data_IF_217650618248
#
_entry.id   IF_217650618248
#
_cell.length_a   1.000
_cell.length_b   1.000
_cell.length_c   1.000
_cell.angle_alpha   90.00
_cell.angle_beta   90.00
_cell.angle_gamma   90.00
#
_symmetry.space_group_name_H-M   'P 1'
#
loop_
_entity.id
_entity.type
_entity.pdbx_description
1 polymer ?
#
# COMPACT_ATOMS: atom_id res chain seq x y z
N UNK A 1 -15.31 16.04 -1.12
CA UNK A 1 -14.55 15.07 -0.61
C UNK A 1 -14.90 13.54 -0.69
N UNK A 2 -16.21 13.34 0.14
CA UNK A 2 -16.91 12.41 0.23
C UNK A 2 -16.87 11.52 -0.39
N UNK A 3 -17.65 12.28 -2.09
CA UNK A 3 -17.76 11.48 -3.09
C UNK A 3 -16.36 10.62 -3.51
N UNK A 4 -15.27 11.74 -3.43
CA UNK A 4 -13.94 10.73 -3.84
C UNK A 4 -13.64 10.28 -3.26
N UNK A 5 -13.83 10.03 -2.05
CA UNK A 5 -13.12 9.01 -0.73
C UNK A 5 -14.21 7.42 -1.50
N UNK A 6 -15.19 7.90 -1.27
CA UNK A 6 -16.33 6.68 -1.62
C UNK A 6 -16.05 5.97 -3.52
N UNK A 7 -15.77 7.29 -4.28
CA UNK A 7 -15.22 6.73 -5.71
C UNK A 7 -13.53 5.78 -5.36
N UNK A 8 -12.72 6.45 -4.27
CA UNK A 8 -11.26 5.55 -4.23
C UNK A 8 -11.84 4.29 -3.56
N UNK A 9 -12.63 4.16 -2.74
CA UNK A 9 -13.15 2.52 -1.82
C UNK A 9 -13.60 1.74 -2.65
N UNK A 10 -14.38 2.39 -3.35
CA UNK A 10 -15.47 1.33 -4.88
C UNK A 10 -13.76 1.00 -5.49
N UNK A 11 -13.02 1.36 -6.39
CA UNK A 11 -11.77 1.69 -6.59
C UNK A 11 -11.00 0.03 -6.36
N UNK A 12 -11.02 0.72 -5.05
CA UNK A 12 -10.02 -0.45 -4.16
C UNK A 12 -10.88 -2.09 -4.35
N UNK A 13 -12.30 -1.86 -3.91
CA UNK A 13 -12.88 -2.70 -3.58
C UNK A 13 -12.62 -3.55 -5.09
N UNK A 14 -13.30 -3.31 -6.22
CA UNK A 14 -13.18 -3.36 -7.42
C UNK A 14 -11.62 -4.18 -8.20
N UNK A 15 -10.59 -3.55 -7.41
CA UNK A 15 -9.35 -4.19 -7.33
C UNK A 15 -8.90 -5.15 -6.54
N UNK A 16 -9.50 -5.66 -5.52
CA UNK A 16 -9.78 -6.39 -4.83
C UNK A 16 -10.77 -8.00 -5.17
N UNK A 17 -11.62 -7.61 -5.66
CA UNK A 17 -12.55 -8.48 -6.87
C UNK A 17 -11.56 -8.83 -7.86
N UNK A 18 -10.93 -7.73 -8.95
CA UNK A 18 -10.03 -8.69 -10.14
C UNK A 18 -9.15 -9.26 -9.61
N UNK A 19 -8.07 -8.95 -8.23
CA UNK A 19 -7.48 -9.95 -7.83
C UNK A 19 -7.80 -11.41 -7.54
N UNK A 20 -8.93 -11.26 -7.28
CA UNK A 20 -9.94 -12.75 -6.33
C UNK A 20 -9.93 -13.49 -7.78
N UNK A 21 -10.52 -12.95 -9.06
CA UNK A 21 -10.51 -13.31 -10.00
C UNK A 21 -9.43 -14.14 -11.06
N UNK A 22 -8.16 -13.37 -10.96
CA UNK A 22 -7.64 -13.78 -11.48
C UNK A 22 -6.65 -14.71 -10.54
N UNK A 23 -6.39 -14.62 -9.71
CA UNK A 23 -6.63 -15.80 -8.69
C UNK A 23 -7.03 -17.29 -9.09
N UNK A 24 -8.18 -16.92 -9.06
CA UNK A 24 -8.94 -18.17 -9.51
C UNK A 24 -8.82 -18.87 -10.66
N UNK A 25 -8.36 -18.03 -12.36
CA UNK A 25 -8.31 -18.32 -13.34
C UNK A 25 -6.41 -18.98 -12.99
N UNK A 26 -5.83 -18.07 -12.48
CA UNK A 26 -4.85 -18.63 -12.04
C UNK A 26 -4.32 -19.96 -11.52
N UNK A 27 -5.33 -20.43 -10.58
CA UNK A 27 -5.19 -21.96 -9.85
C UNK A 27 -5.51 -22.61 -10.75
N UNK A 28 -7.15 -22.55 -11.49
CA UNK A 28 -7.13 -23.62 -12.36
C UNK A 28 -6.63 -23.80 -13.49
N UNK A 29 -6.46 -22.77 -13.90
CA UNK A 29 -5.19 -22.77 -15.41
C UNK A 29 -3.87 -22.77 -15.83
N UNK A 30 -2.84 -22.16 -14.92
CA UNK A 30 -1.49 -22.63 -14.96
C UNK A 30 -0.98 -22.85 -13.98
N UNK A 31 -2.03 -23.54 -12.82
CA UNK A 31 -1.49 -24.57 -11.88
C UNK A 31 -0.64 -23.40 -10.66
N UNK A 32 -0.23 -24.21 -9.51
CA UNK A 32 0.41 -23.60 -8.10
C UNK A 32 1.91 -23.49 -8.27
N UNK A 33 2.44 -24.20 -9.07
CA UNK A 33 4.01 -23.88 -9.63
C UNK A 33 3.89 -22.56 -10.13
N UNK A 34 3.40 -22.45 -11.39
CA UNK A 34 3.38 -21.02 -12.27
C UNK A 34 2.78 -19.98 -11.36
N UNK A 35 1.56 -20.37 -10.43
CA UNK A 35 1.47 -18.80 -10.15
C UNK A 35 2.50 -18.89 -8.80
N UNK A 36 3.22 -19.71 -8.33
CA UNK A 36 3.84 -19.38 -7.45
C UNK A 36 5.51 -18.59 -8.12
N UNK A 37 5.51 -18.64 -9.46
CA UNK A 37 7.23 -18.34 -10.10
C UNK A 37 6.22 -16.73 -10.23
N UNK A 38 4.96 -16.42 -10.49
CA UNK A 38 4.49 -15.26 -11.41
C UNK A 38 4.56 -14.88 -9.64
N UNK A 39 4.31 -15.07 -8.63
CA UNK A 39 4.16 -14.19 -6.98
C UNK A 39 5.55 -13.87 -6.71
N UNK A 40 6.78 -14.89 -7.01
CA UNK A 40 7.97 -14.48 -6.15
C UNK A 40 8.12 -12.90 -7.63
N UNK A 41 7.92 -13.04 -8.94
CA UNK A 41 8.30 -12.29 -9.94
C UNK A 41 7.68 -10.79 -9.28
N UNK A 42 6.44 -11.14 -8.92
CA UNK A 42 5.81 -9.30 -8.32
C UNK A 42 6.51 -9.21 -7.11
N UNK A 43 6.71 -10.18 -6.46
CA UNK A 43 7.54 -9.72 -5.02
C UNK A 43 9.03 -9.16 -5.62
N UNK A 44 9.48 -9.38 -6.20
CA UNK A 44 10.66 -8.55 -6.62
C UNK A 44 10.47 -7.76 -7.42
N UNK A 45 9.88 -7.25 -8.33
CA UNK A 45 9.02 -5.84 -8.87
C UNK A 45 9.17 -4.79 -7.30
N UNK A 46 8.56 -5.73 -7.01
CA UNK A 46 8.01 -4.80 -5.50
C UNK A 46 8.92 -4.45 -4.38
N UNK A 47 10.30 -5.50 -4.72
CA UNK A 47 11.73 -4.78 -3.98
C UNK A 47 12.36 -3.76 -4.48
N UNK A 48 12.32 -3.65 -5.98
CA UNK A 48 13.26 -3.13 -6.71
C UNK A 48 12.74 -1.63 -6.71
N UNK A 49 11.45 -1.60 -6.82
CA UNK A 49 10.39 -0.51 -6.78
C UNK A 49 10.74 0.71 -5.43
N UNK A 50 11.59 -0.34 -4.41
CA UNK A 50 12.04 0.97 -3.05
C UNK A 50 12.88 1.74 -3.87
N UNK A 51 14.12 1.20 -4.48
CA UNK A 51 15.00 2.36 -4.90
C UNK A 51 14.40 3.09 -6.11
N UNK A 52 13.25 2.69 -6.68
CA UNK A 52 13.04 3.67 -7.80
C UNK A 52 12.20 4.42 -7.07
N UNK A 53 11.04 4.74 -6.10
CA UNK A 53 10.07 5.49 -5.36
C UNK A 53 11.03 6.31 -4.22
N UNK A 54 12.31 6.20 -4.28
CA UNK A 54 12.84 7.46 -3.74
C UNK A 54 12.85 8.79 -4.34
N UNK A 55 12.77 8.34 -5.69
CA UNK A 55 12.32 10.08 -6.46
C UNK A 55 11.05 10.19 -6.98
N UNK A 56 10.57 8.65 -7.68
CA UNK A 56 9.55 8.68 -8.88
C UNK A 56 8.03 7.92 -7.66
N UNK A 57 8.24 8.04 -6.37
CA UNK A 57 7.16 7.60 -5.68
C UNK A 57 6.05 8.18 -5.34
N UNK A 58 5.27 8.02 -3.98
CA UNK A 58 4.45 9.22 -3.70
C UNK A 58 4.89 10.30 -3.28
N UNK A 59 5.78 10.78 -2.58
CA UNK A 59 6.50 11.99 -2.59
C UNK A 59 6.02 12.85 -3.81
N UNK A 60 6.24 12.28 -4.86
CA UNK A 60 5.33 13.52 -5.97
C UNK A 60 4.08 14.03 -5.42
N UNK A 61 2.89 12.99 -4.78
CA UNK A 61 2.08 14.37 -4.55
C UNK A 61 2.30 15.34 -3.90
N UNK A 62 2.92 15.53 -3.17
CA UNK A 62 3.47 16.37 -2.23
C UNK A 62 4.12 17.26 -3.05
N UNK A 63 5.15 16.96 -4.18
CA UNK A 63 5.83 18.22 -4.96
C UNK A 63 5.08 18.80 -6.12
N UNK A 64 3.74 17.63 -6.99
CA UNK A 64 3.35 18.54 -7.78
C UNK A 64 2.73 19.69 -8.19
N UNK A 65 1.93 20.08 -7.17
CA UNK A 65 1.25 21.32 -6.43
C UNK A 65 2.51 22.53 -6.76
N UNK A 66 3.92 22.27 -6.42
CA UNK A 66 4.94 23.60 -5.95
C UNK A 66 5.94 23.07 -6.86
N UNK A 67 6.13 22.47 -7.92
CA UNK A 67 7.10 22.14 -8.95
C UNK A 67 6.34 22.05 -10.52
N UNK A 68 7.50 22.54 -11.30
CA UNK A 68 7.14 22.36 -12.66
C UNK A 68 6.91 20.74 -12.99
N UNK A 69 5.86 20.25 -14.00
CA UNK A 69 5.48 19.28 -14.13
C UNK A 69 6.73 18.68 -14.68
N UNK A 70 7.51 19.62 -15.61
CA UNK A 70 8.46 19.04 -17.12
C UNK A 70 9.86 18.59 -16.23
N UNK A 71 10.07 19.16 -14.89
CA UNK A 71 11.11 19.69 -13.98
C UNK A 71 11.21 18.15 -13.09
N UNK A 72 9.96 17.76 -12.58
CA UNK A 72 9.18 16.33 -11.86
C UNK A 72 9.41 15.35 -12.63
N UNK A 73 9.01 15.28 -14.28
CA UNK A 73 9.29 14.45 -14.77
C UNK A 73 10.37 14.21 -15.59
N UNK A 74 11.21 14.84 -15.63
CA UNK A 74 12.72 14.38 -16.46
C UNK A 74 13.51 14.28 -14.94
N UNK A 75 13.49 14.66 -13.89
CA UNK A 75 14.25 13.74 -12.56
C UNK A 75 13.62 12.21 -12.43
N UNK A 76 12.30 11.80 -12.17
CA UNK A 76 11.75 11.18 -11.91
C UNK A 76 11.77 9.85 -13.35
N UNK A 77 11.97 10.41 -14.69
CA UNK A 77 12.10 9.42 -15.23
C UNK A 77 13.49 8.91 -15.61
N UNK A 78 14.29 10.20 -15.45
CA UNK A 78 16.14 9.93 -15.38
C UNK A 78 16.25 9.33 -14.04
N UNK A 79 15.94 8.76 -13.22
CA UNK A 79 15.92 8.62 -11.79
C UNK A 79 15.63 7.14 -12.22
N UNK A 80 14.70 6.42 -12.18
CA UNK A 80 14.11 5.74 -12.88
C UNK A 80 14.94 4.53 -13.56
N UNK A 81 15.19 5.53 -14.69
CA UNK A 81 16.12 4.73 -16.02
C UNK A 81 17.64 4.33 -15.25
N UNK A 82 17.96 4.99 -14.61
CA UNK A 82 19.14 5.34 -13.75
C UNK A 82 19.02 3.90 -12.74
N UNK A 83 18.30 3.93 -12.04
CA UNK A 83 18.02 2.52 -11.23
C UNK A 83 18.01 1.65 -12.01
N UNK A 84 17.43 1.23 -12.59
CA UNK A 84 17.04 -0.06 -13.36
C UNK A 84 18.25 0.01 -14.19
N UNK A 85 18.85 0.32 -15.15
CA UNK A 85 20.05 0.06 -15.54
C UNK A 85 21.28 -0.43 -14.58
N UNK A 86 21.21 0.49 -13.29
CA UNK A 86 22.11 -0.01 -11.85
C UNK A 86 21.57 -1.63 -11.67
N UNK A 87 20.26 -1.47 -11.71
CA UNK A 87 19.84 -3.27 -10.90
C UNK A 87 20.26 -4.31 -12.04
N UNK A 88 19.95 -3.55 -13.32
CA UNK A 88 20.26 -4.67 -14.90
C UNK A 88 21.90 -4.85 -14.46
N UNK A 89 22.67 -3.83 -14.09
CA UNK A 89 24.18 -4.54 -13.96
C UNK A 89 24.70 -5.18 -12.45
N UNK A 90 23.81 -4.97 -11.56
CA UNK A 90 24.24 -5.77 -10.67
C UNK A 90 23.96 -7.35 -10.70
N UNK A 91 22.68 -7.41 -11.65
CA UNK A 91 21.88 -8.94 -12.07
C UNK A 91 23.54 -9.42 -12.70
N UNK A 92 23.49 -9.06 -13.49
CA UNK A 92 25.14 -9.17 -14.50
C UNK A 92 25.77 -9.57 -14.05
N UNK A 93 26.68 -8.94 -13.19
CA UNK A 93 27.52 -8.57 -12.03
C UNK A 93 27.29 -9.94 -11.24
N UNK A 94 26.65 -10.16 -10.72
CA UNK A 94 25.90 -11.54 -10.01
C UNK A 94 26.20 -13.04 -10.37
N UNK A 95 26.28 -12.66 -11.72
CA UNK A 95 26.89 -14.18 -12.57
C UNK A 95 28.31 -14.02 -12.65
N UNK A 96 29.19 -13.57 -12.23
CA UNK A 96 30.51 -13.22 -11.94
C UNK A 96 30.57 -14.05 -10.64
N UNK A 97 30.24 -13.88 -9.86
CA UNK A 97 30.66 -13.82 -8.45
C UNK A 97 30.35 -15.55 -8.54
N UNK A 98 31.99 -16.31 -7.35
CA UNK A 98 31.35 -17.94 -7.57
C UNK A 98 30.78 -17.98 -6.62
N UNK A 99 30.12 -19.42 -6.68
CA UNK A 99 29.34 -19.72 -6.17
C UNK A 99 29.28 -19.83 -4.39
N UNK A 100 30.51 -20.00 -4.31
CA UNK A 100 31.52 -20.22 -3.13
C UNK A 100 30.60 -18.84 -1.75
N UNK A 101 30.69 -17.59 -2.68
CA UNK A 101 30.71 -16.22 -2.19
C UNK A 101 28.93 -16.36 -1.81
N UNK A 102 28.56 -16.40 -2.94
CA UNK A 102 26.98 -16.65 -3.42
C UNK A 102 25.93 -17.48 -1.96
N UNK A 103 26.64 -18.64 -2.11
CA UNK A 103 26.49 -19.78 -1.24
C UNK A 103 26.52 -18.80 0.25
N UNK A 104 26.89 -18.23 1.25
CA UNK A 104 27.36 -17.66 2.02
C UNK A 104 26.15 -16.48 2.19
N UNK A 105 25.67 -15.79 1.18
CA UNK A 105 24.70 -14.88 1.39
C UNK A 105 23.24 -15.98 1.27
N UNK A 106 23.69 -16.95 0.54
CA UNK A 106 21.61 -17.57 0.61
C UNK A 106 21.73 -19.05 1.82
N UNK A 107 22.71 -18.61 2.53
CA UNK A 107 22.49 -19.16 4.08
C UNK A 107 22.03 -18.31 5.10
N UNK A 108 22.02 -17.01 4.56
CA UNK A 108 21.54 -16.14 5.44
C UNK A 108 19.90 -15.90 4.99
N UNK A 109 19.52 -16.17 3.70
CA UNK A 109 18.80 -16.18 3.20
C UNK A 109 17.56 -17.57 3.24
N UNK A 110 17.70 -18.33 3.52
CA UNK A 110 17.42 -19.51 3.06
C UNK A 110 17.59 -20.42 2.12
N UNK A 111 18.03 -21.71 2.00
CA UNK A 111 18.81 -22.60 1.24
C UNK A 111 18.27 -22.74 -0.17
N UNK A 112 16.94 -21.85 -0.43
CA UNK A 112 16.16 -22.23 -1.77
C UNK A 112 15.64 -20.65 -2.15
N UNK A 113 15.89 -20.05 -2.01
CA UNK A 113 15.66 -18.49 -2.38
C UNK A 113 16.90 -17.94 -3.78
N UNK A 114 16.13 -18.54 -5.16
CA UNK A 114 16.70 -17.39 -5.77
C UNK A 114 16.32 -15.84 -5.64
N UNK A 115 16.90 -14.89 -5.79
CA UNK A 115 15.99 -13.91 -5.60
C UNK A 115 15.07 -13.32 -7.15
N UNK A 116 15.96 -13.75 -7.99
CA UNK A 116 14.85 -13.65 -9.44
C UNK A 116 14.85 -14.80 -9.91
N UNK A 117 13.67 -15.41 -10.06
CA UNK A 117 13.64 -16.58 -11.00
C UNK A 117 14.22 -16.57 -12.38
N UNK A 118 15.24 -17.59 -13.08
CA UNK A 118 16.05 -17.48 -14.13
C UNK A 118 15.32 -17.87 -15.07
N UNK A 119 15.57 -16.40 -16.11
CA UNK A 119 15.46 -16.39 -17.45
C UNK A 119 13.76 -15.56 -17.22
N UNK A 120 13.77 -14.80 -15.88
CA UNK A 120 12.90 -13.64 -15.72
C UNK A 120 13.20 -12.65 -15.15
N UNK A 121 14.30 -12.42 -15.23
CA UNK A 121 15.52 -11.02 -14.65
C UNK A 121 15.60 -9.84 -15.73
N UNK A 122 14.81 -10.20 -17.17
CA UNK A 122 14.92 -9.22 -18.02
C UNK A 122 13.43 -8.52 -18.06
N UNK A 123 12.20 -9.26 -18.07
CA UNK A 123 11.24 -9.02 -17.92
C UNK A 123 10.91 -8.44 -16.77
N UNK A 124 11.36 -8.15 -15.43
CA UNK A 124 11.22 -8.61 -14.22
C UNK A 124 11.23 -6.60 -14.03
N UNK A 125 12.62 -6.33 -14.87
CA UNK A 125 13.45 -4.92 -15.03
C UNK A 125 12.33 -3.96 -15.78
N UNK A 126 12.01 -4.68 -16.85
CA UNK A 126 10.82 -4.09 -17.69
C UNK A 126 9.44 -3.44 -17.02
N UNK A 127 9.08 -4.71 -16.11
CA UNK A 127 7.88 -4.88 -15.01
C UNK A 127 8.14 -3.78 -13.91
N UNK A 128 9.03 -2.73 -13.74
CA UNK A 128 9.72 -2.24 -12.86
C UNK A 128 9.75 -0.89 -13.52
N UNK A 129 10.37 -0.93 -14.55
CA UNK A 129 10.72 0.21 -15.29
C UNK A 129 8.79 0.71 -15.91
N UNK A 130 8.41 0.20 -16.48
CA UNK A 130 7.07 0.42 -17.30
C UNK A 130 5.81 0.71 -15.91
N UNK A 131 6.04 -0.40 -14.27
CA UNK A 131 5.20 -0.12 -14.12
C UNK A 131 5.68 1.65 -12.95
N UNK A 132 6.78 1.60 -12.81
CA UNK A 132 7.31 3.61 -12.50
C UNK A 132 6.77 4.44 -12.85
N UNK A 133 6.97 4.54 -14.60
CA UNK A 133 6.28 5.30 -15.26
C UNK A 133 5.12 5.36 -15.29
N UNK A 134 4.09 4.45 -15.21
CA UNK A 134 2.51 4.56 -15.05
C UNK A 134 2.31 5.02 -13.41
N UNK A 135 2.88 4.45 -12.51
CA UNK A 135 2.84 4.93 -11.04
C UNK A 135 3.48 6.73 -11.29
N UNK A 136 3.97 7.39 -11.70
CA UNK A 136 3.93 8.77 -12.09
C UNK A 136 2.66 9.52 -12.57
N UNK A 137 2.16 8.78 -13.50
CA UNK A 137 1.13 9.34 -13.84
C UNK A 137 -0.17 9.26 -12.87
N UNK A 138 -0.03 8.35 -12.12
CA UNK A 138 -1.16 8.25 -10.98
C UNK A 138 -0.98 8.83 -9.57
N UNK A 139 0.41 9.47 -9.42
CA UNK A 139 0.51 10.12 -8.71
C UNK A 139 0.57 11.49 -8.59
N UNK A 140 0.94 11.90 -9.64
CA UNK A 140 0.95 13.45 -10.70
C UNK A 140 -0.56 13.60 -10.43
N UNK A 141 -1.63 12.84 -11.12
CA UNK A 141 -3.10 13.24 -11.06
C UNK A 141 -3.70 13.27 -9.79
N UNK A 142 -3.02 12.72 -8.52
CA UNK A 142 -3.33 12.91 -7.47
C UNK A 142 -2.92 13.94 -6.80
N UNK A 143 -1.71 14.93 -7.30
CA UNK A 143 -1.07 15.76 -6.65
C UNK A 143 -1.44 17.32 -7.22
N UNK A 144 -2.70 16.45 -8.47
CA UNK A 144 -3.39 17.91 -9.04
C UNK A 144 -4.89 17.78 -8.52
N UNK A 145 -5.04 16.84 -7.72
CA UNK A 145 -6.48 16.54 -6.88
C UNK A 145 -7.20 15.77 -7.49
N UNK A 146 -7.08 15.29 -9.29
CA UNK A 146 -7.50 14.77 -10.16
C UNK A 146 -7.97 13.07 -9.61
N UNK A 147 -8.65 12.80 -8.70
CA UNK A 147 -8.56 11.41 -7.82
C UNK A 147 -9.26 10.68 -8.64
N UNK A 148 -10.47 11.50 -9.15
CA UNK A 148 -11.28 10.70 -10.18
C UNK A 148 -11.04 9.84 -11.24
N UNK A 149 -10.13 10.81 -12.24
CA UNK A 149 -8.98 10.13 -13.35
C UNK A 149 -8.19 9.02 -12.95
N UNK A 150 -7.21 9.48 -11.81
CA UNK A 150 -6.80 8.42 -10.82
C UNK A 150 -7.49 6.62 -10.83
N UNK A 151 -8.68 7.11 -10.27
CA UNK A 151 -9.02 5.74 -9.65
C UNK A 151 -9.73 5.06 -11.06
N UNK A 152 -9.92 5.96 -12.56
CA UNK A 152 -10.76 5.77 -13.76
C UNK A 152 -9.01 4.72 -14.26
N UNK A 153 -7.88 5.07 -14.52
CA UNK A 153 -6.63 4.60 -14.95
C UNK A 153 -6.71 3.37 -13.91
N UNK A 154 -6.52 3.26 -13.02
CA UNK A 154 -6.47 2.46 -11.83
C UNK A 154 -7.44 1.04 -11.98
N UNK A 155 -8.57 1.68 -12.47
CA UNK A 155 -9.38 0.30 -13.03
C UNK A 155 -9.29 -0.04 -14.49
N UNK A 156 -8.86 1.11 -14.86
CA UNK A 156 -8.36 0.52 -16.64
C UNK A 156 -7.03 -0.76 -16.69
N UNK A 157 -6.04 -0.50 -15.72
CA UNK A 157 -4.76 -1.04 -15.86
C UNK A 157 -5.35 -2.78 -14.93
N UNK A 158 -6.08 -3.23 -14.02
CA UNK A 158 -6.35 -3.95 -13.55
C UNK A 158 -7.13 -4.93 -14.47
N UNK A 159 -8.55 -4.03 -15.13
CA UNK A 159 -9.61 -4.78 -15.98
C UNK A 159 -8.67 -5.45 -17.60
N UNK A 160 -7.61 -4.76 -18.02
CA UNK A 160 -6.52 -4.55 -19.02
C UNK A 160 -5.99 -5.90 -18.58
N UNK A 161 -5.34 -6.18 -17.48
CA UNK A 161 -4.92 -7.35 -16.34
C UNK A 161 -5.49 -8.62 -16.84
N UNK A 162 -6.67 -8.45 -16.04
CA UNK A 162 -7.26 -9.69 -15.99
C UNK A 162 -7.93 -10.07 -17.35
N UNK A 163 -8.44 -8.75 -18.11
CA UNK A 163 -8.74 -9.42 -19.71
C UNK A 163 -7.15 -10.11 -20.59
N UNK A 164 -6.35 -9.27 -20.22
CA UNK A 164 -5.47 -9.81 -21.16
C UNK A 164 -4.78 -11.40 -20.65
N UNK A 165 -4.93 -11.44 -19.81
CA UNK A 165 -4.76 -12.87 -18.65
C UNK A 165 -5.69 -13.93 -19.31
N UNK A 166 -6.85 -13.49 -19.65
CA UNK A 166 -8.03 -14.47 -20.17
C UNK A 166 -7.52 -14.66 -21.41
N UNK A 167 -6.69 -13.94 -22.18
CA UNK A 167 -6.24 -13.81 -24.15
C UNK A 167 -5.24 -14.79 -24.16
N UNK A 168 -4.34 -14.58 -22.71
CA UNK A 168 -3.09 -15.28 -22.77
C UNK A 168 -3.42 -17.03 -23.13
N UNK A 169 -3.99 -17.13 -21.65
CA UNK A 169 -5.07 -18.39 -21.55
C UNK A 169 -5.63 -19.13 -22.42
N UNK A 170 -6.35 -18.47 -23.08
CA UNK A 170 -7.62 -19.03 -23.93
C UNK A 170 -7.11 -19.03 -25.51
N UNK A 171 -6.60 -17.67 -25.80
CA UNK A 171 -6.17 -17.38 -27.28
C UNK A 171 -4.79 -18.10 -27.54
N UNK A 172 -3.95 -17.95 -26.96
CA UNK A 172 -2.40 -18.00 -27.05
C UNK A 172 -2.35 -19.75 -26.36
N UNK A 173 -3.19 -20.06 -25.81
CA UNK A 173 -3.30 -21.37 -24.76
C UNK A 173 -1.06 -21.21 -24.18
N UNK A 174 -1.55 -20.03 -23.59
CA UNK A 174 -0.07 -20.16 -22.37
C UNK A 174 -1.09 -20.87 -21.43
N UNK A 175 -0.11 -21.61 -20.80
CA UNK A 175 -0.67 -21.99 -19.34
C UNK A 175 0.43 -22.21 -18.15
N UNK A 176 1.31 -21.20 -18.18
CA UNK A 176 2.72 -21.46 -17.55
C UNK A 176 2.46 -19.69 -16.93
N UNK A 177 2.91 -19.21 -16.16
CA UNK A 177 3.72 -18.34 -14.94
C UNK A 177 4.11 -17.33 -16.61
N UNK A 178 4.16 -17.54 -17.11
CA UNK A 178 4.19 -16.65 -18.41
C UNK A 178 2.70 -15.61 -18.91
N UNK A 179 1.64 -16.14 -18.81
CA UNK A 179 0.78 -15.79 -19.19
C UNK A 179 0.12 -14.64 -17.78
N UNK A 180 0.55 -14.87 -16.80
CA UNK A 180 0.28 -14.05 -15.27
C UNK A 180 1.30 -12.79 -15.47
N UNK A 181 2.81 -13.35 -16.14
CA UNK A 181 3.84 -12.34 -16.27
C UNK A 181 3.63 -10.85 -17.35
N UNK A 182 3.30 -11.75 -18.39
CA UNK A 182 2.33 -10.97 -19.47
C UNK A 182 1.18 -10.10 -19.39
N UNK A 183 0.51 -10.68 -18.64
CA UNK A 183 -0.74 -9.73 -18.37
C UNK A 183 -0.28 -8.55 -17.35
N UNK A 184 0.56 -9.04 -16.44
CA UNK A 184 0.67 -7.67 -15.61
C UNK A 184 1.35 -6.44 -17.10
N UNK A 185 2.65 -7.18 -17.20
CA UNK A 185 3.27 -6.11 -18.42
C UNK A 185 2.18 -5.34 -19.20
N UNK A 186 1.42 -6.35 -19.92
CA UNK A 186 0.03 -5.57 -20.65
C UNK A 186 -0.69 -4.10 -19.71
N UNK A 187 -0.93 -4.44 -18.62
CA UNK A 187 -1.55 -4.09 -17.86
C UNK A 187 -0.94 -2.31 -17.42
N UNK A 188 -0.01 -2.40 -17.31
CA UNK A 188 0.78 -1.57 -17.01
C UNK A 188 1.06 -0.50 -17.85
N UNK A 189 1.72 -1.45 -19.17
CA UNK A 189 1.73 -0.50 -20.78
C UNK A 189 -0.01 0.44 -20.96
N UNK A 190 -0.38 -0.04 -20.97
CA UNK A 190 -1.72 0.44 -21.11
C UNK A 190 -2.33 1.53 -20.08
N UNK A 191 -2.23 0.95 -19.04
CA UNK A 191 -2.39 2.37 -17.98
C UNK A 191 -1.31 3.32 -18.21
N UNK A 192 0.26 3.11 -18.46
CA UNK A 192 1.00 4.07 -18.07
C UNK A 192 0.28 5.02 -19.99
N UNK A 193 0.20 4.14 -21.38
CA UNK A 193 -0.40 4.95 -22.31
C UNK A 193 -1.44 6.16 -21.99
N UNK A 194 -2.68 5.16 -21.24
CA UNK A 194 -4.01 5.56 -20.75
C UNK A 194 -3.46 7.23 -19.77
N UNK A 195 -2.64 6.77 -19.12
CA UNK A 195 -1.93 7.99 -18.13
C UNK A 195 -1.39 9.36 -18.89
N UNK A 196 -0.61 8.99 -19.37
CA UNK A 196 0.22 9.86 -20.46
C UNK A 196 -0.85 11.02 -21.03
N UNK A 197 -1.62 9.89 -21.93
CA UNK A 197 -2.99 11.20 -22.38
C UNK A 197 -3.66 11.83 -21.71
N UNK A 198 -3.85 11.87 -20.52
CA UNK A 198 -4.18 12.39 -19.17
C UNK A 198 -3.14 13.77 -18.61
N UNK A 199 -1.93 13.25 -18.44
CA UNK A 199 -0.97 14.19 -17.98
C UNK A 199 -0.29 15.36 -19.56
N UNK A 200 -0.54 14.73 -20.38
CA UNK A 200 0.47 15.56 -21.49
C UNK A 200 0.31 16.97 -22.08
N UNK A 201 -0.87 17.62 -21.09
CA UNK A 201 -1.20 18.67 -21.07
C UNK A 201 -0.62 19.45 -20.10
N UNK A 202 -0.30 18.99 -19.22
CA UNK A 202 0.83 19.64 -18.01
C UNK A 202 1.91 20.22 -18.58
N UNK A 203 2.29 19.03 -19.79
CA UNK A 203 3.79 19.03 -20.39
C UNK A 203 3.77 20.15 -21.02
N UNK A 204 2.19 20.56 -21.60
CA UNK A 204 2.31 21.51 -22.69
C UNK A 204 2.31 23.42 -22.15
N UNK A 205 1.73 22.92 -21.08
CA UNK A 205 1.31 24.01 -20.36
C UNK A 205 2.53 24.29 -18.90
N UNK A 206 3.37 24.08 -19.25
CA UNK A 206 4.56 24.15 -18.26
C UNK A 206 5.48 25.28 -18.31
N UNK A 207 5.00 26.62 -18.02
CA UNK A 207 5.89 27.85 -18.21
C UNK A 207 7.16 27.40 -16.76
N UNK A 208 7.04 26.90 -15.93
CA UNK A 208 8.02 27.10 -14.58
C UNK A 208 9.22 26.49 -14.77
N UNK A 209 10.32 27.11 -14.60
CA UNK A 209 12.05 26.86 -14.93
C UNK A 209 12.24 26.53 -13.44
N UNK A 210 11.82 25.65 -12.59
CA UNK A 210 12.77 25.14 -11.24
C UNK A 210 13.99 24.91 -11.67
N UNK A 211 14.86 24.60 -10.64
CA UNK A 211 16.20 24.08 -11.08
C UNK A 211 16.37 22.92 -10.73
N UNK A 212 17.04 22.03 -11.62
CA UNK A 212 16.87 20.62 -11.91
C UNK A 212 17.60 19.93 -10.49
N UNK A 213 18.65 20.12 -10.28
CA UNK A 213 19.20 19.11 -8.73
C UNK A 213 19.07 19.92 -7.95
N UNK A 214 18.50 21.22 -7.51
CA UNK A 214 18.08 21.78 -6.50
C UNK A 214 16.53 20.81 -6.31
N UNK A 215 16.04 20.88 -6.77
CA UNK A 215 14.41 20.20 -7.05
C UNK A 215 14.71 18.35 -6.98
N UNK A 216 15.73 17.94 -7.56
CA UNK A 216 16.13 16.47 -7.02
C UNK A 216 16.46 16.31 -5.45
N UNK A 217 17.54 16.84 -5.68
CA UNK A 217 17.71 16.76 -4.28
C UNK A 217 16.46 17.05 -2.61
N UNK A 218 16.00 18.07 -3.10
CA UNK A 218 14.66 18.07 -2.23
C UNK A 218 13.63 16.57 -2.47
N UNK A 219 13.75 16.22 -3.69
CA UNK A 219 12.67 14.70 -3.74
C UNK A 219 13.39 13.89 -2.98
N UNK A 220 14.67 13.77 -3.08
CA UNK A 220 15.41 12.50 -2.46
C UNK A 220 15.22 12.78 -0.84
N UNK A 221 15.92 13.75 -0.31
CA UNK A 221 15.55 13.72 0.90
C UNK A 221 14.10 13.74 1.68
N UNK A 222 13.53 13.69 0.98
CA UNK A 222 12.14 13.80 1.47
C UNK A 222 11.64 12.50 0.78
N UNK A 223 11.49 11.85 -0.32
CA UNK A 223 11.57 10.70 -0.33
C UNK A 223 12.49 8.87 0.12
N UNK A 224 13.98 9.69 0.68
CA UNK A 224 14.26 8.67 1.46
C UNK A 224 13.71 8.49 2.76
N UNK A 225 13.24 9.80 3.51
CA UNK A 225 13.03 9.83 4.79
C UNK A 225 11.11 8.93 4.57
N UNK A 226 10.28 8.95 4.07
CA UNK A 226 9.42 8.23 3.13
C UNK A 226 9.82 6.61 3.43
N UNK A 227 10.38 6.51 2.49
CA UNK A 227 11.43 4.56 2.10
C UNK A 227 11.87 4.36 3.15
N UNK A 228 12.62 5.21 4.31
CA UNK A 228 13.22 4.67 5.46
C UNK A 228 12.25 4.03 6.18
N UNK A 229 10.87 5.06 6.33
CA UNK A 229 9.39 4.77 7.05
C UNK A 229 8.41 3.78 7.10
N UNK A 230 8.77 3.37 5.32
CA UNK A 230 7.73 2.31 4.46
C UNK A 230 8.75 1.32 5.08
N UNK A 231 10.30 1.05 5.01
CA UNK A 231 11.17 0.10 5.54
C UNK A 231 10.80 -0.82 6.79
N UNK A 232 10.91 0.30 8.15
CA UNK A 232 10.78 0.45 8.91
C UNK A 232 9.67 0.10 9.65
N UNK A 233 8.48 0.17 9.20
CA UNK A 233 7.12 -0.24 8.83
C UNK A 233 6.98 -1.98 8.17
N UNK A 234 7.79 -2.14 7.53
CA UNK A 234 7.72 -3.68 6.77
C UNK A 234 8.33 -4.09 7.92
N UNK A 235 9.51 -4.21 8.30
CA UNK A 235 10.03 -4.95 9.57
C UNK A 235 9.03 -5.22 10.79
N UNK A 236 8.38 -4.23 11.17
CA UNK A 236 7.36 -4.24 12.40
C UNK A 236 6.29 -5.39 11.75
N UNK A 237 6.27 -5.78 11.05
CA UNK A 237 4.89 -6.35 10.40
C UNK A 237 5.44 -7.93 9.97
N UNK A 238 6.72 -8.17 9.34
CA UNK A 238 7.36 -9.08 9.45
C UNK A 238 8.07 -9.78 10.36
N UNK A 239 8.21 -9.04 11.78
CA UNK A 239 9.10 -9.73 13.00
C UNK A 239 8.01 -10.73 13.84
N UNK A 240 7.12 -10.40 13.22
CA UNK A 240 5.53 -11.59 14.05
C UNK A 240 5.69 -12.78 13.41
N UNK A 241 6.26 -12.74 12.13
CA UNK A 241 5.91 -14.33 11.44
C UNK A 241 7.52 -14.85 11.87
N UNK A 242 8.40 -14.56 11.91
CA UNK A 242 9.96 -14.82 11.99
C UNK A 242 9.72 -15.37 13.65
N UNK A 243 9.07 -14.55 14.84
CA UNK A 243 8.96 -14.63 16.25
C UNK A 243 8.22 -16.21 15.99
N UNK A 244 7.07 -16.00 15.55
CA UNK A 244 5.85 -17.23 15.44
C UNK A 244 6.35 -18.75 15.11
N UNK A 245 7.15 -18.34 13.56
CA UNK A 245 8.17 -19.43 13.13
C UNK A 245 8.58 -20.37 14.28
N UNK A 246 9.70 -19.72 14.85
CA UNK A 246 11.07 -19.68 16.16
C UNK A 246 10.18 -20.48 17.21
N UNK A 247 9.10 -20.05 17.44
CA UNK A 247 8.34 -20.67 18.53
C UNK A 247 7.36 -21.64 18.83
N UNK A 248 6.84 -21.49 17.64
CA UNK A 248 5.15 -22.32 17.01
C UNK A 248 5.03 -22.71 16.02
N UNK A 249 6.33 -22.85 15.04
CA UNK A 249 6.34 -23.55 13.94
C UNK A 249 5.38 -23.12 12.78
N UNK A 250 5.45 -23.14 11.20
CA UNK A 250 5.46 -23.00 10.25
C UNK A 250 3.77 -23.08 10.22
N UNK A 251 3.15 -23.93 10.66
CA UNK A 251 1.55 -24.01 10.58
C UNK A 251 1.39 -23.16 11.27
N UNK A 252 1.13 -22.76 12.77
CA UNK A 252 0.90 -21.79 13.21
C UNK A 252 1.43 -19.95 12.48
N UNK A 253 2.57 -20.25 11.59
CA UNK A 253 2.44 -18.64 10.58
C UNK A 253 1.47 -18.99 9.83
N UNK A 254 1.52 -19.68 9.04
CA UNK A 254 0.14 -20.38 8.22
C UNK A 254 -1.00 -19.39 8.72
N UNK A 255 -1.30 -19.66 10.16
CA UNK A 255 -3.27 -19.67 10.32
C UNK A 255 -2.92 -17.87 10.30
N UNK A 256 -1.74 -17.23 11.46
CA UNK A 256 -1.81 -16.07 11.75
C UNK A 256 -1.58 -15.09 10.31
N UNK A 257 -0.76 -15.94 9.02
CA UNK A 257 -0.84 -14.99 8.31
C UNK A 257 -2.55 -14.86 7.44
N UNK A 258 -3.27 -15.98 7.29
CA UNK A 258 -4.81 -15.78 6.85
C UNK A 258 -5.33 -14.86 7.94
N UNK A 259 -5.51 -15.35 9.40
CA UNK A 259 -6.23 -14.06 9.87
C UNK A 259 -5.75 -12.65 9.69
N UNK A 260 -4.40 -12.63 9.65
CA UNK A 260 -3.72 -11.01 9.66
C UNK A 260 -4.14 -10.64 8.18
N UNK A 261 -4.72 -11.17 7.10
CA UNK A 261 -4.88 -10.83 5.38
C UNK A 261 -6.78 -10.78 6.03
N UNK A 262 -7.47 -11.41 6.18
CA UNK A 262 -9.07 -10.94 6.99
C UNK A 262 -8.87 -10.14 7.29
N UNK A 263 -8.26 -10.02 9.00
CA UNK A 263 -8.43 -8.79 9.60
C UNK A 263 -7.65 -7.50 8.89
N UNK A 264 -7.06 -7.53 8.28
CA UNK A 264 -6.51 -6.27 7.56
C UNK A 264 -7.42 -5.83 6.53
N UNK A 265 -8.49 -6.64 6.01
CA UNK A 265 -9.35 -5.57 5.03
C UNK A 265 -9.71 -4.70 5.28
N UNK A 266 -10.42 -3.99 6.28
CA UNK A 266 -10.99 -3.05 7.02
C UNK A 266 -10.17 -1.91 6.35
N UNK A 267 -8.67 -2.16 6.71
CA UNK A 267 -7.89 -1.07 6.71
C UNK A 267 -8.32 -0.12 4.66
N UNK A 268 -8.58 -0.89 4.08
CA UNK A 268 -9.41 -0.18 2.85
C UNK A 268 -9.51 1.19 2.84
N UNK A 269 -10.60 1.27 3.64
CA UNK A 269 -11.41 2.51 4.65
C UNK A 269 -9.92 3.28 4.76
N UNK A 270 -9.35 3.29 5.53
CA UNK A 270 -8.49 3.69 6.22
C UNK A 270 -7.58 4.43 4.77
N UNK A 271 -7.29 3.79 3.99
CA UNK A 271 -6.26 4.05 2.39
C UNK A 271 -6.97 4.69 2.15
N UNK A 272 -8.44 4.47 1.64
CA UNK A 272 -9.19 5.26 0.66
C UNK A 272 -9.39 6.65 1.04
N UNK A 273 -9.40 6.75 2.38
CA UNK A 273 -9.53 8.05 3.09
C UNK A 273 -8.31 8.80 3.05
N UNK A 274 -7.27 8.28 3.51
CA UNK A 274 -5.67 8.89 3.23
C UNK A 274 -5.45 9.62 2.12
N UNK A 275 -5.38 8.75 1.45
CA UNK A 275 -5.19 9.13 -0.19
C UNK A 275 -5.87 10.13 -0.85
N UNK A 276 -7.18 10.58 -0.43
CA UNK A 276 -7.86 11.09 -0.90
C UNK A 276 -7.42 12.85 -0.48
N UNK A 277 -7.18 12.71 1.46
CA UNK A 277 -6.99 13.37 2.32
C UNK A 277 -5.22 14.17 2.07
N UNK A 278 -4.26 12.74 1.31
CA UNK A 278 -2.99 13.44 0.94
C UNK A 278 -2.93 14.38 -0.45
N UNK A 279 -3.77 13.85 -1.16
CA UNK A 279 -4.17 15.10 -2.10
C UNK A 279 -4.48 16.55 -1.79
N UNK A 280 -5.92 16.53 -0.95
CA UNK A 280 -6.48 17.73 -0.69
C UNK A 280 -5.53 18.65 0.26
N UNK A 281 -4.31 18.10 1.00
CA UNK A 281 -3.77 18.75 1.98
C UNK A 281 -2.42 19.23 1.32
N UNK A 282 -1.83 18.40 0.39
CA UNK A 282 -0.50 18.86 -0.45
C UNK A 282 -1.11 20.08 -1.43
N UNK A 283 -2.55 20.52 -1.43
CA UNK A 283 -2.99 22.14 -2.42
C UNK A 283 -3.06 22.93 -1.74
N UNK A 284 -3.23 22.33 0.30
CA UNK A 284 -3.77 23.55 1.10
C UNK A 284 -2.65 24.41 1.41
N UNK A 285 -2.66 25.92 1.45
CA UNK A 285 -1.49 27.00 2.49
C UNK A 285 -2.14 26.86 3.63
N UNK A 286 -3.39 26.70 4.49
CA UNK A 286 -4.41 26.64 5.46
C UNK A 286 -4.24 25.34 6.22
N UNK A 287 -3.11 25.78 6.84
CA UNK A 287 -2.66 24.53 8.00
C UNK A 287 -3.59 24.26 9.47
N UNK A 288 -4.81 25.47 9.56
CA UNK A 288 -5.67 25.27 10.43
C UNK A 288 -6.77 24.30 9.55
N UNK A 289 -7.13 24.73 8.55
CA UNK A 289 -8.11 23.91 7.80
C UNK A 289 -7.72 22.76 7.35
N UNK A 290 -6.57 22.07 6.89
CA UNK A 290 -5.89 21.00 7.14
C UNK A 290 -5.78 20.32 8.26
N UNK A 291 -5.77 20.88 9.31
CA UNK A 291 -5.87 19.81 10.98
C UNK A 291 -7.36 19.48 11.24
N UNK A 292 -8.42 20.37 11.00
CA UNK A 292 -9.65 20.34 10.98
C UNK A 292 -10.19 19.14 10.23
N UNK A 293 -9.83 18.77 8.73
CA UNK A 293 -9.80 18.15 7.86
C UNK A 293 -9.73 16.80 8.51
N UNK A 294 -8.29 16.79 9.12
CA UNK A 294 -7.87 15.62 9.18
C UNK A 294 -8.27 15.47 10.66
N UNK A 295 -8.85 15.92 11.60
CA UNK A 295 -9.82 14.94 12.83
C UNK A 295 -10.90 14.90 12.14
N UNK A 296 -11.74 15.47 11.42
CA UNK A 296 -12.96 14.48 10.56
C UNK A 296 -12.80 13.60 10.11
N UNK A 297 -11.10 13.09 9.29
CA UNK A 297 -11.45 12.09 8.73
C UNK A 297 -10.81 11.10 10.00
N UNK A 298 -10.29 11.39 10.63
CA UNK A 298 -9.32 10.43 11.84
C UNK A 298 -11.01 10.14 12.30
N UNK A 299 -11.67 10.70 12.87
CA UNK A 299 -12.94 10.03 13.50
C UNK A 299 -14.07 8.92 12.39
N UNK A 300 -13.77 9.88 11.09
CA UNK A 300 -14.47 8.82 10.35
C UNK A 300 -13.55 7.09 9.61
N UNK A 301 -12.27 7.52 9.64
CA UNK A 301 -11.68 6.28 9.89
C UNK A 301 -11.66 5.17 10.69
N UNK A 302 -11.46 5.81 12.15
CA UNK A 302 -11.68 5.04 12.78
C UNK A 302 -13.32 4.22 13.62
N UNK A 303 -13.91 5.26 12.82
CA UNK A 303 -15.19 4.36 13.16
C UNK A 303 -16.07 3.80 12.19
N UNK A 304 -15.39 3.65 11.05
CA UNK A 304 -15.68 2.79 10.13
C UNK A 304 -15.21 1.60 10.07
N UNK A 305 -14.24 1.74 10.67
CA UNK A 305 -12.73 0.46 10.88
C UNK A 305 -13.14 -0.68 11.46
N UNK A 306 -13.74 0.02 13.07
CA UNK A 306 -13.97 -0.16 13.96
C UNK A 306 -15.31 -1.38 13.31
N UNK A 307 -16.69 -0.68 12.62
CA UNK A 307 -17.72 -1.05 12.89
C UNK A 307 -17.12 -2.51 11.81
N UNK A 308 -16.40 -2.45 10.54
CA UNK A 308 -16.14 -3.59 9.79
C UNK A 308 -15.57 -4.70 10.57
N UNK A 309 -14.30 -4.40 10.89
CA UNK A 309 -13.61 -5.21 12.24
C UNK A 309 -14.89 -5.80 13.05
N UNK A 310 -15.96 -5.15 13.60
CA UNK A 310 -15.85 -5.98 15.17
C UNK A 310 -17.30 -6.89 14.38
N UNK A 311 -18.04 -6.59 12.63
CA UNK A 311 -18.63 -7.31 12.08
C UNK A 311 -17.76 -8.62 12.05
N UNK A 312 -16.55 -8.65 11.29
CA UNK A 312 -15.95 -9.58 11.00
C UNK A 312 -15.13 -10.70 12.38
N UNK A 313 -15.59 -9.97 13.49
CA UNK A 313 -15.43 -10.60 14.54
C UNK A 313 -16.46 -11.10 15.58
N UNK A 314 -17.62 -10.84 15.13
CA UNK A 314 -18.87 -11.43 14.81
C UNK A 314 -19.13 -13.02 14.43
N UNK A 315 -18.86 -13.17 13.01
CA UNK A 315 -18.78 -14.29 12.45
C UNK A 315 -18.55 -15.60 13.30
N UNK A 316 -19.19 -16.64 13.08
CA UNK A 316 -18.87 -17.88 14.17
C UNK A 316 -17.48 -18.40 13.39
N UNK A 317 -16.85 -18.91 14.07
CA UNK A 317 -16.00 -19.92 13.89
C UNK A 317 -16.10 -20.97 13.40
N UNK A 318 -17.36 -21.42 13.35
CA UNK A 318 -17.51 -22.77 12.09
C UNK A 318 -17.84 -21.90 10.22
N UNK A 319 -18.31 -20.91 10.92
CA UNK A 319 -18.11 -20.40 8.90
C UNK A 319 -16.62 -20.16 8.71
N UNK A 320 -15.68 -19.88 9.68
CA UNK A 320 -14.17 -19.43 8.99
C UNK A 320 -13.58 -21.02 9.00
N UNK A 321 -13.95 -22.06 9.32
CA UNK A 321 -13.45 -23.22 9.61
C UNK A 321 -14.12 -24.20 7.92
N UNK A 322 -15.31 -23.69 7.83
CA UNK A 322 -15.55 -23.97 6.51
C UNK A 322 -15.52 -23.74 5.88
N UNK A 323 -14.79 -22.24 5.42
CA UNK A 323 -14.27 -21.51 4.25
C UNK A 323 -12.43 -22.15 4.40
N UNK A 324 -11.93 -22.14 5.31
CA UNK A 324 -10.30 -22.24 5.40
C UNK A 324 -10.22 -23.29 5.49
N UNK A 325 -10.88 -24.45 6.32
CA UNK A 325 -11.01 -25.98 7.14
C UNK A 325 -10.74 -25.44 8.24
N UNK A 326 -10.54 -26.79 8.57
CA UNK A 326 -10.89 -26.83 10.27
C UNK A 326 -9.47 -26.25 10.97
N UNK A 327 -8.36 -26.74 10.54
CA UNK A 327 -7.20 -26.30 11.34
C UNK A 327 -7.17 -24.62 11.22
N UNK A 328 -7.56 -23.79 10.47
CA UNK A 328 -8.37 -22.55 10.85
C UNK A 328 -8.81 -21.74 11.73
N UNK A 329 -9.15 -22.96 12.81
CA UNK A 329 -10.46 -22.24 13.50
C UNK A 329 -9.84 -21.19 14.53
N UNK A 330 -8.24 -21.18 14.55
CA UNK A 330 -7.96 -20.38 16.12
C UNK A 330 -7.83 -19.07 15.14
N UNK A 331 -8.10 -18.82 13.48
CA UNK A 331 -8.29 -17.51 12.94
C UNK A 331 -8.61 -16.57 13.78
N UNK A 332 -9.95 -16.86 14.37
CA UNK A 332 -10.76 -15.66 14.70
C UNK A 332 -10.26 -15.20 16.20
N UNK A 333 -9.69 -15.95 17.26
CA UNK A 333 -8.94 -15.59 17.99
C UNK A 333 -8.14 -14.86 17.92
N UNK A 334 -7.21 -14.92 16.62
CA UNK A 334 -5.94 -14.01 16.45
C UNK A 334 -6.86 -12.68 15.50
N UNK A 335 -7.82 -12.34 14.99
CA UNK A 335 -8.28 -11.66 14.60
C UNK A 335 -9.07 -10.71 15.51
N UNK A 336 -9.71 -11.00 16.67
CA UNK A 336 -10.19 -10.90 17.72
C UNK A 336 -8.63 -9.91 18.71
N UNK A 337 -7.92 -10.51 18.58
CA UNK A 337 -6.55 -9.90 19.51
C UNK A 337 -6.21 -8.86 17.99
N UNK A 338 -5.78 -8.91 16.85
CA UNK A 338 -5.58 -7.69 15.92
C UNK A 338 -6.79 -6.72 15.86
N UNK A 339 -7.87 -6.91 15.71
CA UNK A 339 -8.82 -6.01 15.82
C UNK A 339 -9.06 -4.81 16.63
N UNK A 340 -8.66 -3.93 17.45
CA UNK A 340 -8.00 -2.88 18.10
C UNK A 340 -7.06 -2.63 17.39
N UNK A 341 -5.27 -2.88 17.00
CA UNK A 341 -4.70 -2.86 15.87
C UNK A 341 -4.88 -2.30 14.16
N UNK A 342 -5.69 -2.87 14.23
CA UNK A 342 -6.02 -2.29 12.58
C UNK A 342 -7.03 -0.98 12.64
N UNK A 343 -7.90 -1.28 13.63
CA UNK A 343 -8.04 0.74 13.78
C UNK A 343 -7.27 1.47 13.84
N UNK A 344 -6.59 0.91 14.74
CA UNK A 344 -5.14 2.15 14.98
C UNK A 344 -4.27 2.56 13.85
N UNK A 345 -4.38 1.35 13.12
CA UNK A 345 -3.76 0.80 11.59
C UNK A 345 -4.21 2.20 10.54
N UNK A 346 -5.56 2.13 10.66
CA UNK A 346 -6.25 2.91 9.60
C UNK A 346 -6.58 3.87 10.01
N UNK A 347 -6.42 4.42 11.51
CA UNK A 347 -6.44 6.10 11.98
C UNK A 347 -4.89 6.32 11.45
N UNK A 348 -3.40 5.83 11.52
CA UNK A 348 -2.54 6.07 11.04
C UNK A 348 -2.12 6.15 9.91
N UNK A 349 -2.67 5.80 8.89
CA UNK A 349 -2.57 6.09 7.70
C UNK A 349 -3.32 7.76 7.70
N UNK A 350 -4.17 7.77 7.87
CA UNK A 350 -4.38 9.65 8.26
C UNK A 350 -3.58 10.45 8.35
N UNK A 351 -2.94 10.03 9.43
CA UNK A 351 -2.10 10.93 10.08
C UNK A 351 -0.53 10.69 9.29
N UNK A 352 -0.38 9.57 8.91
CA UNK A 352 0.79 10.02 7.88
C UNK A 352 0.70 10.32 6.98
N UNK A 353 -0.76 10.19 6.16
CA UNK A 353 -0.67 11.52 4.63
C UNK A 353 -0.50 12.91 5.14
N UNK A 354 -1.17 13.40 6.33
CA UNK A 354 -1.35 14.61 6.93
C UNK A 354 0.33 15.23 7.03
N UNK A 355 1.06 14.08 7.92
CA UNK A 355 2.48 14.52 8.01
C UNK A 355 2.84 15.17 6.86
N UNK A 356 3.13 13.83 6.06
CA UNK A 356 3.56 14.14 4.31
C UNK A 356 3.07 14.75 3.48
N UNK A 357 1.72 15.24 3.24
CA UNK A 357 1.24 16.58 2.73
C UNK A 357 1.60 17.85 3.20
N UNK A 358 2.18 17.82 4.49
CA UNK A 358 2.77 19.35 5.36
C UNK A 358 4.39 19.07 5.34
N UNK A 359 4.64 18.41 4.94
CA UNK A 359 6.09 18.67 4.35
C UNK A 359 7.30 17.77 5.67
N UNK A 360 6.00 17.16 6.38
CA UNK A 360 6.72 16.63 7.90
C UNK A 360 6.80 14.97 7.95
N UNK A 361 7.20 14.44 6.86
CA UNK A 361 7.34 12.60 6.80
C UNK A 361 8.17 12.39 7.96
N UNK A 362 8.76 12.91 8.93
CA UNK A 362 10.26 12.29 9.18
C UNK A 362 9.20 12.26 10.78
N UNK A 363 7.91 12.29 10.87
CA UNK A 363 6.77 11.90 12.30
C UNK A 363 6.23 10.92 12.15
N UNK A 364 6.46 10.01 10.32
CA UNK A 364 5.97 9.05 10.17
C UNK A 364 7.35 7.74 10.30
N UNK A 365 8.35 8.27 10.24
CA UNK A 365 9.76 7.72 10.49
C UNK A 365 9.70 7.24 12.07
N UNK A 366 9.64 8.08 12.78
CA UNK A 366 9.53 8.46 14.22
C UNK A 366 8.64 7.49 14.94
N UNK A 367 7.50 7.27 13.83
CA UNK A 367 5.96 7.05 14.58
C UNK A 367 6.66 4.81 13.98
N UNK A 368 7.01 5.14 12.98
CA UNK A 368 7.21 3.65 12.88
C UNK A 368 8.39 3.13 13.81
N UNK A 369 9.78 4.29 13.90
CA UNK A 369 10.99 3.34 15.02
C UNK A 369 10.50 3.33 16.62
N UNK A 370 9.17 4.46 17.37
CA UNK A 370 8.10 4.15 18.16
C UNK A 370 7.51 2.69 17.88
N UNK A 371 6.78 2.58 17.16
CA UNK A 371 6.73 0.72 16.99
C UNK A 371 7.43 -0.07 17.11
N UNK A 372 8.30 0.03 16.53
CA UNK A 372 9.68 -0.93 16.64
C UNK A 372 10.03 -1.18 17.76
N UNK A 373 10.27 -0.15 18.28
CA UNK A 373 10.83 -0.42 20.04
C UNK A 373 9.88 -1.10 20.77
N UNK A 374 7.89 -1.23 20.79
CA UNK A 374 7.21 -1.72 21.60
C UNK A 374 7.02 -3.13 20.50
N UNK A 375 7.45 -3.42 19.54
CA UNK A 375 6.91 -4.42 18.63
C UNK A 375 8.05 -5.44 19.08
N UNK A 376 9.23 -5.12 19.53
CA UNK A 376 10.62 -6.18 19.80
C UNK A 376 10.35 -6.54 21.56
N UNK A 377 10.06 -5.67 22.39
CA UNK A 377 9.86 -6.94 24.00
C UNK A 377 8.77 -7.25 23.75
N UNK A 378 7.65 -6.68 22.98
CA UNK A 378 6.10 -7.17 23.44
C UNK A 378 5.84 -8.82 22.56
N UNK A 379 6.31 -8.60 21.54
CA UNK A 379 6.31 -9.82 20.50
C UNK A 379 7.01 -11.01 21.99
N UNK A 380 8.81 -10.97 21.63
CA UNK A 380 9.44 -11.71 23.01
C UNK A 380 8.50 -11.96 23.80
N UNK A 381 7.81 -11.19 24.67
CA UNK A 381 7.05 -11.67 25.91
C UNK A 381 6.09 -12.65 25.59
N UNK A 382 5.15 -11.86 24.59
CA UNK A 382 3.60 -12.52 24.48
C UNK A 382 3.74 -13.78 23.57
N UNK A 383 4.78 -13.81 22.52
CA UNK A 383 4.41 -14.62 21.45
C UNK A 383 4.68 -16.26 22.06
N UNK A 384 5.83 -16.64 23.29
CA UNK A 384 6.33 -17.54 24.01
C UNK A 384 4.81 -18.01 24.82
N UNK A 385 4.27 -17.38 25.14
CA UNK A 385 2.79 -17.95 26.24
C UNK A 385 1.65 -17.59 26.09
N UNK A 386 1.33 -17.00 24.64
CA UNK A 386 -0.47 -16.70 24.23
C UNK A 386 -0.06 -17.01 22.79
N UNK A 387 1.05 -17.83 21.89
CA UNK A 387 1.07 -18.07 20.37
C UNK A 387 0.67 -17.19 19.36
N UNK A 388 0.09 -17.33 18.44
CA UNK A 388 -0.42 -16.06 17.97
C UNK A 388 -1.20 -15.58 18.09
N UNK A 389 -2.10 -15.61 19.31
CA UNK A 389 -2.91 -14.37 19.76
C UNK A 389 -1.91 -13.21 20.16
N UNK A 390 -0.58 -13.73 20.93
CA UNK A 390 0.29 -12.97 22.01
C UNK A 390 0.95 -12.39 20.65
N UNK A 391 1.19 -12.60 19.21
CA UNK A 391 1.79 -11.78 18.71
C UNK A 391 0.66 -10.42 18.11
N UNK A 392 -0.69 -11.25 17.90
CA UNK A 392 -1.61 -9.96 17.79
C UNK A 392 -1.96 -8.94 18.73
N UNK A 393 -2.24 -9.67 20.16
CA UNK A 393 -1.52 -8.45 20.73
C UNK A 393 -0.70 -7.19 20.65
N UNK A 394 0.73 -8.15 20.29
CA UNK A 394 1.48 -6.84 20.11
C UNK A 394 1.69 -6.14 19.15
N UNK A 395 0.99 -6.65 18.39
CA UNK A 395 1.03 -5.53 16.70
C UNK A 395 -0.19 -4.99 16.96
N UNK A 396 -1.08 -5.13 18.28
CA UNK A 396 -2.01 -3.96 18.55
C UNK A 396 -1.30 -2.75 19.68
N UNK A 397 -0.75 -3.75 19.90
CA UNK A 397 -0.08 -2.44 21.18
C UNK A 397 1.10 -1.70 20.36
N UNK A 398 1.54 -2.37 19.50
CA UNK A 398 2.97 -1.50 18.59
C UNK A 398 1.80 -0.26 17.53
N UNK A 399 0.83 -0.59 17.24
CA UNK A 399 -0.11 0.35 16.11
C UNK A 399 -0.52 1.63 17.56
N UNK A 400 -1.14 1.07 18.67
CA UNK A 400 -1.26 1.95 19.80
C UNK A 400 -0.19 3.19 20.21
N UNK A 401 1.08 2.49 20.17
CA UNK A 401 1.91 3.22 20.43
C UNK A 401 2.56 4.34 19.26
N UNK A 402 2.40 3.67 18.13
CA UNK A 402 2.80 5.11 16.99
C UNK A 402 1.42 6.09 16.80
N UNK A 403 0.32 5.34 17.19
CA UNK A 403 -0.68 6.21 16.95
C UNK A 403 -0.96 7.52 18.76
N UNK A 404 -0.40 7.13 19.24
CA UNK A 404 -0.18 8.34 20.41
C UNK A 404 0.82 9.05 20.37
N UNK A 405 2.35 8.44 19.72
CA UNK A 405 2.99 9.72 19.29
C UNK A 405 3.04 10.17 18.10
N UNK A 406 2.21 9.88 17.76
CA UNK A 406 1.73 10.83 16.36
C UNK A 406 0.22 11.94 16.97
N UNK A 407 -0.54 11.40 17.42
CA UNK A 407 -1.31 12.13 18.03
C UNK A 407 -0.87 13.29 19.20
N UNK A 408 0.26 12.96 19.86
CA UNK A 408 0.45 14.31 20.59
C UNK A 408 1.78 15.03 20.00
N UNK A 409 2.47 14.68 19.20
CA UNK A 409 2.97 15.69 17.72
C UNK A 409 2.03 16.38 17.16
N UNK A 410 0.51 16.15 16.66
CA UNK A 410 -0.55 16.50 15.91
C UNK A 410 -1.05 17.85 16.69
N UNK A 411 -1.34 17.34 17.84
CA UNK A 411 -1.51 17.90 18.83
C UNK A 411 -1.02 19.15 19.48
N UNK A 412 0.50 18.98 19.28
CA UNK A 412 1.47 20.06 19.65
C UNK A 412 1.22 21.12 18.67
N UNK A 413 1.71 20.39 17.32
CA UNK A 413 1.80 21.08 16.13
C UNK A 413 0.34 22.42 15.51
N UNK A 414 -0.97 21.72 16.12
CA UNK A 414 -2.23 22.21 15.73
C UNK A 414 -2.63 23.00 17.20
N UNK A 415 -2.55 23.17 18.51
CA UNK A 415 -2.79 23.63 19.17
C UNK A 415 -4.09 22.74 20.01
N UNK A 416 -4.62 22.05 19.25
CA UNK A 416 -5.53 20.99 19.14
C UNK A 416 -6.10 20.24 20.67
N UNK A 417 -7.43 20.57 21.17
CA UNK A 417 -7.48 20.12 22.63
C UNK A 417 -7.62 18.64 22.22
N UNK A 418 -7.47 17.73 23.46
CA UNK A 418 -7.67 15.93 22.96
C UNK A 418 -9.43 16.06 23.32
N UNK A 419 -10.11 16.66 23.69
CA UNK A 419 -11.69 16.36 23.70
C UNK A 419 -11.82 16.66 22.15
N UNK A 420 -11.64 17.37 21.11
CA UNK A 420 -11.89 17.23 19.85
C UNK A 420 -12.08 16.48 18.93
N UNK A 421 -10.88 15.44 19.57
CA UNK A 421 -10.93 13.72 18.93
C UNK A 421 -11.80 12.69 18.95
N UNK A 422 -12.61 12.88 20.46
CA UNK A 422 -13.83 12.13 21.02
C UNK A 422 -14.98 12.07 20.25
N UNK A 423 -14.88 10.85 19.25
CA UNK A 423 -16.40 10.98 18.85
C UNK A 423 -17.38 11.44 19.49
N UNK A 424 -18.26 11.92 18.91
CA UNK A 424 -19.36 12.80 19.39
C UNK A 424 -20.94 12.07 18.53
N UNK A 425 -21.48 12.19 19.44
CA UNK A 425 -22.97 12.16 18.84
C UNK A 425 -23.28 12.89 17.14
N UNK A 426 -22.47 13.87 17.23
CA UNK A 426 -23.00 14.76 15.98
C UNK A 426 -21.73 14.20 15.05
N UNK A 427 -20.64 13.94 15.78
CA UNK A 427 -20.02 13.05 14.33
C UNK A 427 -20.85 11.96 14.11
N UNK A 428 -21.32 10.81 14.18
CA UNK A 428 -22.18 10.25 13.65
C UNK A 428 -23.29 10.63 13.22
N UNK A 429 -23.74 11.93 13.10
CA UNK A 429 -25.02 12.18 12.64
C UNK A 429 -24.58 12.90 11.36
N UNK A 430 -23.19 13.94 11.47
CA UNK A 430 -22.97 14.10 10.56
C UNK A 430 -22.32 13.35 9.23
N UNK A 431 -21.84 11.63 9.70
CA UNK A 431 -21.48 10.77 9.04
C UNK A 431 -22.82 10.29 8.34
N UNK A 432 -23.94 9.83 8.83
CA UNK A 432 -25.09 9.49 8.60
C UNK A 432 -25.61 10.64 7.18
N UNK A 433 -25.50 11.80 7.40
CA UNK A 433 -26.03 12.92 6.53
C UNK A 433 -25.13 12.61 5.28
N UNK A 434 -23.83 13.17 5.33
CA UNK A 434 -23.04 12.82 4.55
C UNK A 434 -23.27 11.21 3.31
N UNK A 435 -22.98 10.36 4.37
CA UNK A 435 -23.86 8.90 3.54
C UNK A 435 -24.93 9.15 2.85
N UNK A 436 -26.00 9.42 3.49
CA UNK A 436 -27.67 9.87 2.57
C UNK A 436 -27.27 10.79 1.30
N UNK A 437 -26.53 11.78 1.73
CA UNK A 437 -26.07 12.60 0.33
C UNK A 437 -25.78 11.98 -0.59
N UNK A 438 -24.38 10.68 -0.48
CA UNK A 438 -24.31 10.30 -1.04
C UNK A 438 -25.12 9.42 -2.20
N UNK A 439 -25.76 8.70 -1.49
CA UNK A 439 -27.20 7.86 -2.03
C UNK A 439 -27.90 8.33 -2.47
N UNK A 440 -28.50 10.06 -1.84
CA UNK A 440 -29.43 10.67 -2.89
C UNK A 440 -28.55 10.71 -4.50
N UNK A 441 -27.80 11.62 -4.21
CA UNK A 441 -26.63 11.92 -5.53
C UNK A 441 -25.82 10.71 -6.50
N UNK A 442 -26.17 9.62 -6.48
CA UNK A 442 -26.24 7.89 -6.61
C UNK A 442 -27.48 7.86 -7.48
N UNK A 443 -28.75 8.00 -7.23
CA UNK A 443 -30.24 7.76 -7.33
C UNK A 443 -30.31 8.92 -8.50
N UNK A 444 -29.89 10.14 -8.47
CA UNK A 444 -30.01 11.58 -9.15
C UNK A 444 -29.26 10.59 -10.79
N UNK A 445 -27.83 10.62 -10.52
CA UNK A 445 -27.44 10.21 -11.60
C UNK A 445 -27.73 8.64 -12.96
N UNK A 446 -28.09 8.22 -12.00
CA UNK A 446 -29.13 7.12 -12.95
C UNK A 446 -30.29 7.43 -13.17
N UNK A 447 -30.66 8.47 -12.90
CA UNK A 447 -32.00 8.73 -13.96
C UNK A 447 -31.60 9.77 -14.95
N UNK A 448 -30.45 9.92 -15.15
CA UNK A 448 -30.13 10.53 -17.01
C UNK A 448 -29.32 9.68 -17.32
#
# INVERSE_FOLDING_TARGET
MIKKIFGTFGTRVMNAICGMVTLWFASHYLGAEAWGIGGVVLLDVSLLLVGVELLAGSGLIYFTPRKSYRTLMKISYLWTTIIVAFYALIIKLATFIPDSVTSLFLKFAGEESELIPHGYEAITLVLVFIYSLHNFNLTTLLGKERVGTNNILFIIQFMTQMSSMLVYIFIFDLRDERAFIYSLLTGYVIGYLCGLTQTWRYIINDDSNDSFLRTAKEMFNFGSIIQLSTLVSLLNRRLSFFIIKGFWGDAHVGVYNSASQVAEAPKLIGQSIAMVQFSKISNLTDNKLAARITVQLLKTAASLTAICILALCVIPTSIYSWIFSAEFAAMKSVMVALAPGIVFMATDMVFSHYFSGLDMPRHNLYGALVGLAVTIPTLYLLTPTFGMIGAGISMSLTNLAVIIYKWVIFKKINKISSTELLITKNDFISLKNNLLDVFKNLKKTNQK
#
